data_IF_985958726976
#
_entry.id   IF_985958726976
#
_cell.length_a   1.000
_cell.length_b   1.000
_cell.length_c   1.000
_cell.angle_alpha   90.00
_cell.angle_beta   90.00
_cell.angle_gamma   90.00
#
_symmetry.space_group_name_H-M   'P 1'
#
loop_
_entity.id
_entity.type
_entity.pdbx_description
1 polymer ?
#
# COMPACT_ATOMS: atom_id res chain seq x y z
N UNK A 1 5.62 9.71 -8.78
CA UNK A 1 4.39 9.63 -7.83
C UNK A 1 3.17 10.73 -7.55
N UNK A 2 2.09 10.50 -7.30
CA UNK A 2 1.62 11.43 -7.64
C UNK A 2 0.99 12.03 -5.59
N UNK A 3 0.85 13.00 -5.39
CA UNK A 3 0.05 13.76 -4.32
C UNK A 3 -1.30 13.69 -4.15
N UNK A 4 -1.81 12.91 -2.48
CA UNK A 4 -3.24 13.05 -2.70
C UNK A 4 -3.54 13.93 -1.53
N UNK A 5 -2.62 14.80 -1.15
CA UNK A 5 -3.47 15.50 0.07
C UNK A 5 -3.88 14.87 1.08
N UNK A 6 -3.71 13.40 1.40
CA UNK A 6 -4.23 12.99 2.41
C UNK A 6 -3.17 13.08 3.79
N UNK A 7 -3.19 13.22 4.94
CA UNK A 7 -2.63 13.21 5.76
C UNK A 7 -2.90 12.42 7.04
N UNK A 8 -2.47 11.29 7.57
CA UNK A 8 -3.13 10.12 8.88
C UNK A 8 -1.47 10.29 9.29
N UNK A 9 -2.03 9.93 10.98
CA UNK A 9 -1.07 9.61 11.72
C UNK A 9 -0.80 8.49 12.12
N UNK A 10 0.61 7.87 12.31
CA UNK A 10 0.89 6.39 13.20
C UNK A 10 0.43 6.12 14.31
N UNK A 11 -0.39 4.91 14.46
CA UNK A 11 -0.56 5.23 15.98
C UNK A 11 -0.05 4.39 16.95
N UNK A 12 0.02 4.22 18.44
CA UNK A 12 0.87 3.72 19.08
C UNK A 12 1.35 2.38 18.86
N UNK A 13 0.99 1.73 18.02
CA UNK A 13 1.05 0.47 17.25
C UNK A 13 1.89 0.65 16.34
N UNK A 14 2.35 1.40 15.91
CA UNK A 14 3.44 1.66 14.32
C UNK A 14 2.27 1.52 12.95
N UNK A 15 0.94 1.92 13.13
CA UNK A 15 -0.15 1.46 12.19
C UNK A 15 -0.44 2.44 11.79
N UNK A 16 -0.67 2.48 10.35
CA UNK A 16 -1.12 3.71 10.03
C UNK A 16 -2.87 3.40 8.83
N UNK A 17 -4.28 4.02 8.83
CA UNK A 17 -4.98 3.59 8.00
C UNK A 17 -4.52 4.04 6.80
N UNK A 18 -4.67 3.14 5.91
CA UNK A 18 -5.00 4.04 4.50
C UNK A 18 -6.23 4.14 4.09
N UNK A 19 -6.46 5.47 3.78
CA UNK A 19 -7.97 5.78 2.80
C UNK A 19 -8.60 5.17 2.59
N UNK A 20 -10.11 4.83 2.19
CA UNK A 20 -10.67 3.68 1.43
C UNK A 20 -10.64 4.52 -0.08
N UNK A 21 -10.28 5.52 -0.50
CA UNK A 21 -10.50 6.30 -1.58
C UNK A 21 -8.98 5.51 -2.45
N UNK A 22 -8.06 5.51 -1.63
CA UNK A 22 -6.54 4.70 -1.73
C UNK A 22 -6.96 3.50 -2.64
N UNK A 23 -7.31 2.62 -1.20
CA UNK A 23 -7.56 1.16 -1.74
C UNK A 23 -8.58 0.40 -2.46
N UNK A 24 -10.00 1.81 -2.91
CA UNK A 24 -10.47 1.32 -4.08
C UNK A 24 -9.73 1.59 -5.44
N UNK A 25 -8.98 3.07 -5.36
CA UNK A 25 -8.03 3.12 -6.66
C UNK A 25 -7.06 2.26 -6.70
N UNK A 26 -6.36 1.31 -5.70
CA UNK A 26 -5.46 0.89 -6.39
C UNK A 26 -5.57 -1.15 -6.02
N UNK A 27 -7.24 -0.98 -5.57
CA UNK A 27 -7.70 -2.61 -5.27
C UNK A 27 -7.09 -3.07 -4.44
N UNK A 28 -6.96 -2.37 -3.05
CA UNK A 28 -6.13 -3.48 -2.18
C UNK A 28 -7.45 -3.41 -1.12
N UNK A 29 -7.59 -4.87 -0.33
CA UNK A 29 -8.13 -5.76 0.02
C UNK A 29 -8.19 -6.23 1.47
N UNK A 30 -8.77 -6.46 2.44
CA UNK A 30 -8.19 -6.60 3.74
C UNK A 30 -7.14 -8.07 3.55
N UNK A 31 -6.47 -7.92 3.92
CA UNK A 31 -5.75 -9.10 3.85
C UNK A 31 -5.05 -9.33 3.18
N UNK A 32 -4.70 -8.30 2.13
CA UNK A 32 -3.84 -8.40 0.76
C UNK A 32 -2.49 -8.33 0.96
N UNK A 33 -1.34 -8.60 0.43
CA UNK A 33 0.41 -8.18 0.97
C UNK A 33 0.56 -7.23 0.37
N UNK A 34 1.11 -6.18 1.07
CA UNK A 34 1.84 -4.90 0.63
C UNK A 34 3.41 -5.33 0.53
N UNK A 35 4.08 -4.33 -0.37
CA UNK A 35 5.63 -4.21 -0.19
C UNK A 35 5.86 -3.02 0.22
N UNK A 36 6.95 -3.20 1.10
CA UNK A 36 6.81 -1.59 1.63
C UNK A 36 8.27 -0.79 1.44
N UNK A 37 8.70 -0.02 0.59
CA UNK A 37 10.13 0.54 0.29
C UNK A 37 9.81 1.90 1.09
N UNK A 38 11.59 1.97 1.14
CA UNK A 38 11.76 3.25 1.61
C UNK A 38 12.26 4.09 0.90
N UNK A 39 12.35 5.83 0.66
CA UNK A 39 12.82 6.23 0.19
C UNK A 39 14.37 7.51 0.63
N UNK A 40 15.24 8.19 -0.09
CA UNK A 40 16.02 8.60 0.81
C UNK A 40 15.43 9.78 1.72
N UNK A 41 14.41 10.49 0.65
CA UNK A 41 13.91 11.73 1.23
C UNK A 41 12.97 11.74 2.35
N UNK A 42 12.64 10.34 2.99
CA UNK A 42 12.10 10.17 4.28
C UNK A 42 10.80 9.46 3.76
N UNK A 43 10.70 8.94 2.40
CA UNK A 43 8.95 8.68 1.85
C UNK A 43 9.03 6.95 2.26
N UNK A 44 8.14 6.55 2.11
CA UNK A 44 7.52 5.20 2.69
C UNK A 44 6.64 5.10 0.98
N UNK A 45 6.70 4.00 0.27
CA UNK A 45 5.96 3.57 -0.33
C UNK A 45 5.71 1.85 -0.56
N UNK A 46 4.03 2.05 -0.21
CA UNK A 46 3.36 0.58 -0.25
C UNK A 46 3.04 0.30 -1.70
N UNK A 47 3.33 -1.03 -1.92
CA UNK A 47 3.06 -1.60 -3.10
C UNK A 47 1.85 -2.73 -2.93
N UNK A 48 0.98 -3.11 -3.92
CA UNK A 48 0.61 -4.58 -4.01
C UNK A 48 1.86 -5.68 -4.04
N UNK A 49 1.52 -6.57 -3.01
CA UNK A 49 2.99 -7.53 -3.52
C UNK A 49 2.55 -8.58 -4.78
N UNK A 50 3.13 -8.71 -5.95
CA UNK A 50 3.07 -10.07 -6.52
C UNK A 50 3.77 -10.46 -6.81
N UNK A 51 3.75 -11.86 -6.46
CA UNK A 51 4.80 -13.10 -6.67
C UNK A 51 4.95 -13.45 -7.75
N UNK A 52 6.31 -13.49 -7.78
CA UNK A 52 7.10 -13.42 -9.39
C UNK A 52 6.09 -15.01 -10.22
N UNK A 53 5.57 -14.40 -10.92
CA UNK A 53 4.62 -15.57 -11.88
C UNK A 53 3.42 -15.18 -11.44
N UNK A 54 3.42 -14.75 -11.69
CA UNK A 54 1.93 -14.62 -11.49
C UNK A 54 0.98 -14.44 -11.60
N UNK A 55 1.06 -14.47 -11.67
CA UNK A 55 0.03 -13.54 -11.55
C UNK A 55 -0.76 -14.21 -11.89
N UNK A 56 -0.38 -14.28 -12.15
CA UNK A 56 -1.55 -14.65 -12.60
C UNK A 56 -2.56 -14.69 -12.16
N UNK A 57 -2.31 -14.80 -11.97
CA UNK A 57 -2.95 -15.53 -11.55
C UNK A 57 -3.86 -15.62 -11.26
N UNK A 58 -3.49 -15.37 -11.02
CA UNK A 58 -4.40 -15.33 -10.40
C UNK A 58 -5.01 -15.36 -9.92
N UNK A 59 -4.58 -15.35 -10.14
CA UNK A 59 -5.49 -15.13 -9.76
C UNK A 59 -5.92 -14.86 -9.40
N UNK A 60 -5.72 -15.23 -9.70
CA UNK A 60 -6.06 -14.79 -9.51
C UNK A 60 -6.09 -14.76 -8.93
#
# INVERSE_FOLDING_TARGET
MKATGIVRRVDDLGRIVIPKEIRRTLRIREGDPLEIYTEKDGGVIFRKYSPMGHSCSQSS
#
